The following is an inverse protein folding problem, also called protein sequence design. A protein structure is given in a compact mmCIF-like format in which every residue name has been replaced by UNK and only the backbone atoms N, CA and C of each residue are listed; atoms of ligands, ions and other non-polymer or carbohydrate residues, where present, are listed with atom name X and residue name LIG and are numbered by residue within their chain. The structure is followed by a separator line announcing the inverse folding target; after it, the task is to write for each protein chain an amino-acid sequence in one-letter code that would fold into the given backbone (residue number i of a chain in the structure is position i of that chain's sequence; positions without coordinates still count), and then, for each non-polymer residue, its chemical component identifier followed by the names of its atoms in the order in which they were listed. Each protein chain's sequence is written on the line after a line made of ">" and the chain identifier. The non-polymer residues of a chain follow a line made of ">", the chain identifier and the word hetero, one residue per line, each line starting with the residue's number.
data_IF_936846037764
#
_entry.id   IF_936846037764
#
_cell.length_a   1.000
_cell.length_b   1.000
_cell.length_c   1.000
_cell.angle_alpha   90.00
_cell.angle_beta   90.00
_cell.angle_gamma   90.00
#
_symmetry.space_group_name_H-M   'P 1'
#
loop_
_entity.id
_entity.type
_entity.pdbx_description
1 polymer ?
#
# COMPACT_ATOMS: atom_id res chain seq x y z
N UNK A 1 7.70 17.59 11.96
CA UNK A 1 7.58 16.55 11.40
C UNK A 1 5.92 15.97 12.14
N UNK A 2 5.21 16.37 11.86
CA UNK A 2 3.56 15.78 12.37
C UNK A 2 3.28 14.65 12.02
N UNK A 3 3.29 13.37 12.74
CA UNK A 3 2.69 11.97 11.71
C UNK A 3 1.70 11.82 12.95
N UNK A 4 0.35 11.79 12.54
CA UNK A 4 -0.72 11.47 13.04
C UNK A 4 -1.16 9.66 12.54
N UNK A 5 -1.58 8.82 13.73
CA UNK A 5 -1.85 7.06 13.22
C UNK A 5 -2.99 7.06 14.16
N UNK A 6 -3.99 6.75 13.06
CA UNK A 6 -5.39 6.31 13.89
C UNK A 6 -5.60 4.97 13.61
N UNK A 7 -5.89 3.90 14.42
CA UNK A 7 -6.43 2.61 13.77
C UNK A 7 -8.41 2.73 14.62
N UNK A 8 -9.13 2.41 13.60
CA UNK A 8 -10.67 2.01 13.43
C UNK A 8 -10.84 0.39 13.68
N UNK A 9 -9.31 -0.46 13.65
CA UNK A 9 -9.50 -1.56 13.31
C UNK A 9 -9.28 -2.19 14.83
N UNK A 10 -9.92 -3.38 15.71
CA UNK A 10 -10.37 -3.32 17.38
C UNK A 10 -8.40 -3.96 17.49
N UNK A 11 -8.01 -4.60 16.82
CA UNK A 11 -6.67 -5.46 17.39
C UNK A 11 -5.60 -4.19 16.28
N UNK A 12 -5.42 -3.36 16.11
CA UNK A 12 -4.74 -2.34 15.74
C UNK A 12 -3.72 -1.75 16.17
N UNK A 13 -3.63 -1.72 17.76
CA UNK A 13 -3.32 -0.35 18.39
C UNK A 13 -1.95 -0.88 18.08
N UNK A 14 -1.08 -1.76 18.17
CA UNK A 14 -0.08 -2.71 17.81
C UNK A 14 0.68 -1.64 16.74
N UNK A 15 -0.22 -2.32 15.72
CA UNK A 15 0.24 -2.15 14.25
C UNK A 15 0.12 -0.17 14.51
N UNK A 16 -0.75 0.69 14.95
CA UNK A 16 -0.63 1.68 14.85
C UNK A 16 0.49 2.60 15.41
N UNK A 17 0.87 1.50 16.36
CA UNK A 17 2.26 2.52 17.28
C UNK A 17 3.17 2.23 16.30
N UNK A 18 3.33 1.10 15.77
CA UNK A 18 4.54 0.33 14.53
C UNK A 18 4.48 1.89 13.71
N UNK A 19 3.53 1.97 13.13
CA UNK A 19 3.49 2.71 11.95
C UNK A 19 3.69 4.16 12.73
N UNK A 20 3.40 4.43 13.43
CA UNK A 20 4.36 6.43 13.93
C UNK A 20 5.48 6.17 14.35
N UNK A 21 6.05 5.21 14.32
CA UNK A 21 7.15 5.09 14.72
C UNK A 21 8.61 4.83 12.89
N UNK A 22 7.45 3.78 11.97
CA UNK A 22 8.07 3.63 10.87
C UNK A 22 7.91 5.11 9.87
N UNK A 23 7.03 5.35 9.99
CA UNK A 23 6.42 6.85 9.56
C UNK A 23 7.27 7.87 9.13
N UNK A 24 7.54 8.12 11.22
CA UNK A 24 9.37 9.18 11.13
C UNK A 24 10.28 8.89 11.01
N UNK A 25 10.73 7.94 10.99
CA UNK A 25 11.56 6.99 9.94
C UNK A 25 12.31 7.55 8.77
N UNK A 26 11.15 6.89 8.20
CA UNK A 26 10.70 7.24 6.70
C UNK A 26 10.41 8.37 6.19
N UNK A 27 10.01 9.37 6.67
CA UNK A 27 9.95 10.96 6.33
C UNK A 27 11.52 11.18 6.33
N UNK A 28 12.05 11.02 7.83
CA UNK A 28 13.42 11.31 8.24
C UNK A 28 14.43 10.93 7.11
N UNK A 29 14.43 9.65 6.56
CA UNK A 29 15.21 8.99 5.16
C UNK A 29 15.37 9.78 4.19
N UNK A 30 13.74 10.29 3.72
CA UNK A 30 13.72 11.01 2.45
C UNK A 30 13.66 12.42 2.49
N UNK A 31 14.49 13.23 3.52
CA UNK A 31 14.38 14.28 4.06
C UNK A 31 13.31 14.68 4.03
N UNK A 32 12.23 14.63 4.95
CA UNK A 32 10.79 15.13 4.80
C UNK A 32 10.61 15.29 6.26
N UNK A 33 11.15 16.02 7.34
CA UNK A 33 11.48 16.50 8.58
C UNK A 33 10.38 17.35 8.76
N UNK A 34 10.38 18.09 8.18
CA UNK A 34 9.33 19.29 8.13
C UNK A 34 7.56 18.55 7.69
N UNK A 35 7.34 17.27 7.10
CA UNK A 35 6.24 16.67 6.54
C UNK A 35 5.12 16.65 8.11
N UNK A 36 3.92 16.61 7.00
CA UNK A 36 2.68 16.10 7.94
C UNK A 36 2.26 15.31 7.31
N UNK A 37 1.66 14.07 8.10
CA UNK A 37 1.14 12.65 7.61
C UNK A 37 0.20 12.19 8.71
N UNK A 38 -0.86 12.15 7.63
CA UNK A 38 -2.14 11.12 7.99
C UNK A 38 -1.99 9.60 7.71
N UNK A 39 -1.89 8.39 8.90
CA UNK A 39 -1.99 7.19 9.09
C UNK A 39 -3.16 6.73 9.70
N UNK A 40 -4.30 5.74 8.41
CA UNK A 40 -5.33 4.79 9.28
C UNK A 40 -5.30 3.79 8.78
N UNK A 41 -5.43 2.71 9.80
CA UNK A 41 -5.97 1.13 9.82
C UNK A 41 -7.13 1.04 10.09
N UNK A 42 -7.34 0.30 9.08
CA UNK A 42 -9.07 0.17 8.83
C UNK A 42 -8.85 -1.49 8.50
N UNK A 43 -10.16 -2.41 8.87
CA UNK A 43 -10.25 -3.49 8.37
C UNK A 43 -10.68 -3.71 6.85
N UNK A 44 -10.73 -4.99 6.05
CA UNK A 44 -11.22 -4.81 5.05
C UNK A 44 -12.58 -4.64 4.57
N UNK A 45 -13.59 -4.52 5.71
CA UNK A 45 -14.76 -3.72 5.14
C UNK A 45 -14.61 -2.51 4.98
N UNK A 46 -13.86 -1.78 5.69
CA UNK A 46 -13.81 -0.04 5.29
C UNK A 46 -13.11 -0.03 4.23
N UNK A 47 -11.96 -0.97 4.08
CA UNK A 47 -11.47 -0.45 2.63
C UNK A 47 -11.76 -0.82 1.33
N UNK A 48 -12.69 -1.51 2.03
CA UNK A 48 -13.50 -1.82 0.33
C UNK A 48 -14.48 -0.75 -0.19
N UNK A 49 -15.07 0.17 1.04
CA UNK A 49 -16.10 0.72 0.87
C UNK A 49 -15.18 2.04 0.29
N UNK A 50 -13.81 2.48 0.92
CA UNK A 50 -13.19 3.55 0.64
C UNK A 50 -12.62 3.02 -0.70
N UNK A 51 -12.12 1.66 -1.59
CA UNK A 51 -11.96 1.76 -2.47
C UNK A 51 -12.73 1.64 -3.84
N UNK A 52 -13.97 1.53 -3.11
CA UNK A 52 -15.09 1.24 -3.74
C UNK A 52 -15.70 2.90 -4.16
N UNK A 53 -15.81 3.60 -3.45
CA UNK A 53 -16.01 5.46 -3.63
C UNK A 53 -14.82 6.39 -4.09
N UNK A 54 -13.77 5.58 -3.85
CA UNK A 54 -12.45 6.58 -4.35
C UNK A 54 -12.51 6.52 -5.98
N UNK A 55 -12.28 4.80 -5.82
CA UNK A 55 -11.63 3.99 -7.40
C UNK A 55 -12.55 3.30 -8.09
N UNK A 56 -13.56 3.59 -7.77
CA UNK A 56 -14.94 2.17 -8.70
C UNK A 56 -14.50 0.88 -8.22
N UNK A 57 -13.63 0.37 -7.27
CA UNK A 57 -13.40 -1.08 -7.11
C UNK A 57 -13.71 -1.68 -6.19
N UNK A 58 -14.82 -2.15 -6.35
CA UNK A 58 -15.82 -2.87 -5.03
C UNK A 58 -15.27 -4.36 -4.37
N UNK A 59 -13.74 -3.95 -3.95
CA UNK A 59 -13.23 -5.31 -3.12
C UNK A 59 -12.29 -4.36 -2.71
N UNK A 60 -11.83 -5.07 -1.16
CA UNK A 60 -10.48 -4.18 -0.14
C UNK A 60 -9.28 -4.72 -0.87
N UNK A 61 -8.55 -3.64 -0.55
CA UNK A 61 -7.27 -3.34 -1.23
C UNK A 61 -6.45 -3.84 -0.05
N UNK A 62 -4.60 -3.48 -0.53
CA UNK A 62 -3.62 -3.37 0.77
C UNK A 62 -3.63 -2.20 1.64
N UNK A 63 -3.24 -1.00 0.91
CA UNK A 63 -2.90 0.65 1.04
C UNK A 63 -3.52 1.82 -0.35
N UNK A 64 -4.20 2.32 0.04
CA UNK A 64 -4.89 3.97 -0.58
C UNK A 64 -3.82 4.76 -0.32
N UNK A 65 -3.87 5.90 -0.68
CA UNK A 65 -3.16 7.32 -0.49
C UNK A 65 -3.61 8.01 -1.42
N UNK A 66 -3.78 9.04 -0.40
CA UNK A 66 -4.66 10.73 -1.01
C UNK A 66 -4.00 11.63 -0.62
N UNK A 67 -3.10 11.62 -2.14
CA UNK A 67 -2.67 13.41 -1.71
C UNK A 67 -3.35 14.33 -1.73
N UNK A 68 -2.50 15.43 -0.93
CA UNK A 68 -2.96 16.84 -0.93
C UNK A 68 -2.02 17.76 -2.14
N UNK A 69 -3.24 18.20 -2.94
CA UNK A 69 -2.13 19.20 -3.70
C UNK A 69 -1.93 20.49 -3.09
N UNK A 70 -0.78 20.99 -3.47
CA UNK A 70 -0.10 22.54 -3.26
C UNK A 70 0.09 23.24 -1.77
N UNK A 71 0.37 21.68 -0.99
CA UNK A 71 0.50 21.75 0.63
C UNK A 71 2.08 21.70 0.73
N UNK A 72 3.04 22.52 0.77
CA UNK A 72 4.72 21.93 0.98
C UNK A 72 5.02 21.55 1.80
N UNK A 73 4.38 21.55 3.03
CA UNK A 73 4.39 20.32 3.99
C UNK A 73 3.16 19.33 4.33
N UNK A 74 2.01 19.61 4.45
CA UNK A 74 0.97 18.09 4.67
C UNK A 74 1.11 17.31 3.09
N UNK A 75 1.34 16.05 2.98
CA UNK A 75 1.92 15.10 2.47
C UNK A 75 0.22 14.20 2.22
N UNK A 76 -0.24 14.39 2.69
CA UNK A 76 -1.66 13.79 2.70
C UNK A 76 -1.99 12.49 3.69
N UNK A 77 -3.17 11.57 3.05
CA UNK A 77 -3.01 10.08 4.19
C UNK A 77 -2.90 9.36 3.58
N UNK A 78 -2.84 7.99 4.10
CA UNK A 78 -2.10 6.51 4.12
C UNK A 78 -3.25 5.86 4.41
N UNK A 79 -4.13 4.93 4.02
CA UNK A 79 -4.98 4.09 4.33
C UNK A 79 -4.95 2.66 4.65
N UNK A 80 -4.58 1.35 5.16
CA UNK A 80 -3.97 0.66 5.35
C UNK A 80 -4.96 -0.87 6.03
N UNK A 81 -5.23 -1.33 4.98
CA UNK A 81 -5.86 -2.63 5.56
C UNK A 81 -5.13 -3.60 6.55
N UNK A 82 -5.34 -3.94 7.98
CA UNK A 82 -4.44 -4.58 8.62
C UNK A 82 -5.00 -6.22 8.20
N UNK A 83 -6.56 -6.80 7.62
CA UNK A 83 -6.64 -7.62 7.88
C UNK A 83 -5.75 -8.40 6.42
N UNK A 84 -5.94 -7.20 5.19
CA UNK A 84 -5.04 -7.85 4.26
C UNK A 84 -3.67 -8.04 4.47
N UNK A 85 -3.20 -7.29 5.43
CA UNK A 85 -1.60 -7.12 5.31
C UNK A 85 -1.10 -8.87 6.49
N UNK A 86 -2.54 -8.73 7.20
CA UNK A 86 -2.29 -9.94 8.32
C UNK A 86 -2.15 -11.14 7.39
N UNK A 87 -2.96 -11.29 6.36
CA UNK A 87 -3.54 -12.43 5.16
C UNK A 87 -2.31 -12.86 4.34
N UNK A 88 -1.45 -11.35 3.89
CA UNK A 88 -0.62 -11.58 2.75
C UNK A 88 0.70 -11.49 3.24
N UNK A 89 1.00 -11.38 4.79
CA UNK A 89 2.57 -11.75 5.37
C UNK A 89 2.64 -13.42 5.50
N UNK A 90 1.01 -13.96 6.19
CA UNK A 90 1.23 -15.36 5.94
C UNK A 90 1.48 -15.71 5.18
N UNK A 91 0.96 -15.61 3.57
CA UNK A 91 0.53 -16.33 1.85
C UNK A 91 2.54 -16.15 1.50
N UNK A 92 2.88 -14.98 1.87
CA UNK A 92 4.46 -14.66 1.99
C UNK A 92 5.55 -14.80 3.00
N UNK A 93 5.20 -15.95 4.39
CA UNK A 93 6.02 -16.24 4.84
C UNK A 93 6.85 -15.13 5.42
N UNK A 94 5.84 -13.88 5.77
CA UNK A 94 6.68 -12.52 6.38
C UNK A 94 6.52 -12.29 7.89
N UNK A 95 6.92 -11.99 8.28
CA UNK A 95 6.32 -10.81 9.47
C UNK A 95 5.24 -10.24 9.19
N UNK A 96 4.29 -9.77 10.12
CA UNK A 96 3.28 -8.87 9.68
C UNK A 96 3.84 -7.54 10.26
N UNK A 97 5.14 -6.97 10.82
CA UNK A 97 5.79 -5.75 11.10
C UNK A 97 6.10 -5.36 9.85
N UNK A 98 7.24 -6.44 8.89
CA UNK A 98 7.57 -6.26 7.63
C UNK A 98 7.12 -5.95 6.58
N UNK A 99 5.27 -6.60 6.73
CA UNK A 99 3.83 -6.49 5.36
C UNK A 99 3.67 -4.99 5.64
N UNK A 100 3.33 -4.57 7.21
CA UNK A 100 2.75 -3.14 6.96
C UNK A 100 4.32 -2.07 7.11
N UNK A 101 5.08 -2.53 7.25
CA UNK A 101 6.00 -1.19 6.80
C UNK A 101 6.03 -1.33 5.05
N UNK A 102 6.07 -2.07 4.95
CA UNK A 102 6.24 -2.00 3.25
C UNK A 102 4.82 -1.30 2.35
N UNK A 103 3.94 -1.38 2.75
CA UNK A 103 2.67 -0.82 2.46
C UNK A 103 2.84 0.80 3.15
N UNK A 104 3.06 0.70 4.21
CA UNK A 104 3.61 2.74 4.44
C UNK A 104 4.64 3.08 3.55
N UNK A 105 5.70 2.55 3.41
CA UNK A 105 6.68 2.99 2.20
C UNK A 105 5.84 2.94 0.70
N UNK A 106 5.48 2.03 0.39
CA UNK A 106 4.73 2.43 -0.94
C UNK A 106 3.28 3.59 -0.67
N UNK A 107 2.97 3.64 0.22
CA UNK A 107 2.12 4.87 0.59
C UNK A 107 2.24 6.20 0.55
N UNK A 108 3.23 6.54 1.18
CA UNK A 108 4.38 7.66 1.51
C UNK A 108 4.66 8.07 -0.14
N UNK A 109 5.29 6.95 -0.59
CA UNK A 109 6.33 7.29 -1.94
C UNK A 109 4.95 7.66 -3.13
N UNK A 110 4.07 7.16 -3.19
CA UNK A 110 2.45 7.30 -3.75
C UNK A 110 2.44 9.16 -3.55
N UNK A 111 2.35 9.37 -1.91
CA UNK A 111 2.27 10.67 -1.79
C UNK A 111 3.21 11.77 -2.30
N UNK A 112 4.42 11.37 -2.24
CA UNK A 112 5.95 12.13 -3.04
C UNK A 112 5.68 12.01 -4.32
N UNK A 113 4.54 11.46 -5.36
CA UNK A 113 4.84 11.78 -6.62
C UNK A 113 5.24 10.13 -7.33
N UNK A 114 5.79 9.33 -6.31
CA UNK A 114 6.00 8.79 -7.35
C UNK A 114 5.06 7.14 -8.03
N UNK A 115 5.11 7.58 -9.41
CA UNK A 115 3.72 6.31 -9.80
C UNK A 115 4.81 5.01 -10.35
N UNK A 116 4.63 3.71 -10.20
CA UNK A 116 4.78 2.46 -10.60
C UNK A 116 3.56 2.30 -11.48
N UNK A 117 2.88 3.21 -11.90
CA UNK A 117 1.74 2.23 -13.21
C UNK A 117 2.12 3.35 -14.28
N UNK A 118 3.08 4.12 -14.12
CA UNK A 118 3.87 5.15 -15.54
C UNK A 118 4.23 4.47 -16.19
N UNK A 119 5.47 3.44 -16.20
CA UNK A 119 6.13 2.96 -17.17
C UNK A 119 6.69 1.57 -16.31
N UNK A 120 7.22 0.82 -16.94
CA UNK A 120 8.36 -0.30 -16.23
C UNK A 120 9.58 0.26 -15.46
N UNK A 121 10.14 1.33 -15.89
CA UNK A 121 11.59 2.03 -15.50
C UNK A 121 11.08 2.67 -13.96
N UNK A 122 9.12 3.60 -14.48
CA UNK A 122 9.28 4.05 -12.84
C UNK A 122 8.70 3.13 -11.87
N UNK A 123 8.14 2.31 -12.54
CA UNK A 123 7.97 0.73 -11.53
C UNK A 123 9.31 0.20 -10.38
N UNK A 124 10.45 -0.12 -11.28
CA UNK A 124 11.63 -0.49 -10.89
C UNK A 124 11.90 0.82 -10.24
N UNK A 125 11.62 2.12 -10.37
CA UNK A 125 12.69 3.10 -9.26
C UNK A 125 11.75 3.02 -7.99
N UNK A 126 10.52 2.66 -7.97
CA UNK A 126 9.77 3.00 -6.84
C UNK A 126 9.86 1.91 -6.28
N UNK A 127 10.47 0.07 -6.49
CA UNK A 127 10.82 -0.88 -5.96
C UNK A 127 11.94 -0.42 -5.35
N UNK A 128 12.54 -0.16 -5.74
CA UNK A 128 13.98 0.17 -5.41
C UNK A 128 14.05 1.05 -3.51
N UNK A 129 13.12 2.25 -4.54
CA UNK A 129 12.83 3.38 -3.01
C UNK A 129 12.25 2.77 -2.19
N UNK A 130 11.20 1.60 -2.29
CA UNK A 130 10.47 1.02 -1.29
C UNK A 130 11.54 -0.16 -0.67
N UNK A 131 12.55 -0.39 -1.22
CA UNK A 131 13.08 -1.82 -0.78
C UNK A 131 14.43 -0.98 0.51
N UNK A 132 14.96 0.39 -0.28
CA UNK A 132 15.63 1.04 0.36
C UNK A 132 15.45 1.83 1.85
N UNK A 133 14.20 2.04 1.72
CA UNK A 133 13.04 2.47 2.94
C UNK A 133 12.80 1.42 4.37
N UNK A 134 12.46 0.14 3.57
CA UNK A 134 12.32 -0.97 4.42
C UNK A 134 13.32 -1.61 5.24
N UNK A 135 14.80 -1.47 3.91
CA UNK A 135 16.35 -2.45 4.33
C UNK A 135 16.82 -1.72 5.24
N UNK A 136 16.66 0.07 5.60
CA UNK A 136 17.43 0.84 6.33
C UNK A 136 17.16 0.76 7.43
N UNK A 137 15.50 0.51 7.91
CA UNK A 137 14.93 0.36 8.78
C UNK A 137 15.05 -1.78 9.46
N UNK A 138 15.94 -1.99 9.00
CA UNK A 138 15.79 -3.73 9.14
C UNK A 138 17.61 -3.90 9.59
N UNK A 139 18.36 -2.73 9.59
CA UNK A 139 19.92 -3.14 9.75
C UNK A 139 20.02 -3.05 11.52
N UNK A 140 19.15 -2.90 12.22
CA UNK A 140 18.95 -2.94 13.82
C UNK A 140 17.90 -4.49 14.05
N UNK A 141 17.78 -4.78 13.48
CA UNK A 141 16.82 -6.68 13.94
C UNK A 141 17.09 -7.36 13.06
N UNK A 142 17.42 -8.74 12.73
CA UNK A 142 17.27 -10.22 12.25
C UNK A 142 16.81 -10.46 10.76
N UNK A 143 17.89 -11.21 10.31
CA UNK A 143 18.15 -11.21 8.71
C UNK A 143 16.69 -11.50 8.56
N UNK A 144 16.46 -10.75 7.22
CA UNK A 144 15.39 -11.21 6.27
C UNK A 144 15.76 -10.48 5.02
N UNK A 145 15.77 -11.69 4.45
CA UNK A 145 16.33 -11.66 2.59
C UNK A 145 15.66 -10.24 1.91
N UNK A 146 16.55 -9.69 0.94
CA UNK A 146 16.67 -8.63 0.34
C UNK A 146 14.31 -9.46 -0.29
N UNK A 147 13.72 -8.10 -0.56
CA UNK A 147 12.32 -8.01 -1.41
C UNK A 147 12.64 -8.32 -2.42
N UNK A 148 12.16 -9.55 -3.33
CA UNK A 148 11.46 -9.04 -4.76
C UNK A 148 10.27 -7.86 -5.16
N UNK A 149 10.55 -6.62 -5.52
CA UNK A 149 9.66 -5.97 -6.19
C UNK A 149 8.89 -6.66 -7.12
N UNK A 150 9.20 -7.46 -7.47
CA UNK A 150 8.22 -7.98 -9.04
C UNK A 150 7.37 -8.84 -8.74
N UNK A 151 7.47 -9.26 -7.50
CA UNK A 151 5.98 -9.87 -6.78
C UNK A 151 4.85 -9.39 -6.36
N UNK A 152 5.15 -7.89 -6.29
CA UNK A 152 4.15 -7.08 -6.10
C UNK A 152 3.26 -6.41 -7.70
N UNK A 153 4.35 -6.35 -8.11
CA UNK A 153 3.86 -6.01 -9.57
C UNK A 153 3.27 -7.39 -10.66
N UNK A 154 3.80 -8.45 -10.45
CA UNK A 154 3.05 -9.68 -11.24
C UNK A 154 1.54 -9.95 -10.33
N UNK A 155 1.37 -9.44 -8.65
CA UNK A 155 -0.37 -9.51 -8.01
C UNK A 155 -0.67 -8.68 -8.80
N UNK A 156 -0.32 -7.05 -8.87
CA UNK A 156 -1.33 -6.24 -9.87
C UNK A 156 -1.74 -6.98 -11.21
N UNK A 157 -0.45 -7.21 -11.75
CA UNK A 157 -0.73 -7.77 -13.31
C UNK A 157 -1.88 -9.02 -13.21
N UNK A 158 -1.86 -9.82 -12.58
CA UNK A 158 -2.24 -11.10 -12.26
C UNK A 158 -3.70 -10.81 -11.72
N UNK A 159 -4.42 -9.75 -11.22
CA UNK A 159 -5.43 -9.34 -10.41
C UNK A 159 -6.10 -8.41 -12.05
N UNK A 160 -5.45 -8.12 -13.08
CA UNK A 160 -5.88 -7.60 -14.10
C UNK A 160 -6.05 -8.54 -15.46
N UNK A 161 -5.12 -9.40 -15.25
CA UNK A 161 -5.55 -10.67 -16.28
C UNK A 161 -6.66 -11.69 -15.84
N UNK A 162 -6.88 -12.00 -14.83
CA UNK A 162 -7.97 -12.42 -13.72
C UNK A 162 -9.23 -11.84 -14.64
N UNK A 163 -9.62 -10.41 -14.79
CA UNK A 163 -10.58 -9.39 -15.10
C UNK A 163 -10.81 -9.62 -16.57
N UNK A 164 -9.78 -9.31 -17.75
CA UNK A 164 -10.25 -9.31 -18.93
C UNK A 164 -10.88 -10.80 -19.57
N UNK A 165 -10.46 -12.23 -18.94
CA UNK A 165 -11.09 -13.35 -18.93
C UNK A 165 -12.82 -13.34 -18.36
N UNK A 166 -12.82 -12.41 -17.59
CA UNK A 166 -14.43 -12.98 -16.78
C UNK A 166 -15.15 -11.77 -18.01
N UNK A 167 -14.58 -11.02 -18.06
CA UNK A 167 -15.65 -9.99 -19.56
C UNK A 167 -15.93 -10.48 -20.88
N UNK A 168 -15.21 -11.31 -20.90
CA UNK A 168 -15.27 -12.00 -22.46
C UNK A 168 -16.17 -13.23 -22.47
N UNK A 169 -16.71 -13.75 -21.56
CA UNK A 169 -17.67 -14.64 -21.46
C UNK A 169 -19.29 -14.52 -21.04
N UNK A 170 -19.05 -13.37 -20.86
CA UNK A 170 -20.73 -12.83 -20.71
C UNK A 170 -21.28 -12.29 -21.61
N UNK A 171 -20.42 -11.74 -23.14
CA UNK A 171 -21.32 -11.03 -23.52
C UNK A 171 -21.79 -12.09 -25.35
N UNK A 172 -21.53 -13.25 -25.32
CA UNK A 172 -21.81 -14.45 -26.30
C UNK A 172 -23.50 -14.96 -25.94
N UNK A 173 -24.01 -14.75 -25.19
CA UNK A 173 -25.30 -15.32 -24.77
C UNK A 173 -26.33 -14.51 -25.16
N UNK A 174 -26.81 -13.86 -25.73
CA UNK A 174 -28.14 -13.12 -26.62
C UNK A 174 -27.82 -12.94 -27.90
N UNK A 175 -27.97 -13.93 -28.59
CA UNK A 175 -28.83 -14.12 -30.01
C UNK A 175 -29.21 -15.40 -30.56
N UNK A 176 -29.91 -15.76 -30.16
CA UNK A 176 -30.99 -16.82 -31.11
C UNK A 176 -32.33 -16.98 -30.49
N UNK A 177 -33.17 -16.58 -30.80
CA UNK A 177 -34.31 -17.22 -31.29
C UNK A 177 -35.09 -16.42 -31.99
N UNK A 178 -36.45 -17.00 -32.81
CA UNK A 178 -36.88 -16.66 -34.05
C UNK A 178 -38.52 -15.68 -33.81
#
# INVERSE_FOLDING_TARGET
>A
MKVEVRSEHARGAAAARRMRSRARAFLAALGREGAELSVLIVGDAAMRRLNRAWRGKDRATDVLSFPVAGSGALLGDVVISLDTARRVAREERRTLGAELDRYLAHGILHLLGHDHEASPAAARRMARAEDALVGEGMVRGTGVRPFDSATLSRRYAQGERRRSRTRTTSRTSSRSAP
#
